data_IF_305096484262
#
_entry.id   IF_305096484262
#
_cell.length_a   1.000
_cell.length_b   1.000
_cell.length_c   1.000
_cell.angle_alpha   90.00
_cell.angle_beta   90.00
_cell.angle_gamma   90.00
#
_symmetry.space_group_name_H-M   'P 1'
#
loop_
_entity.id
_entity.type
_entity.pdbx_description
1 polymer ?
#
# COMPACT_ATOMS: atom_id res chain seq x y z
N UNK A 1 6.21 8.99 -12.77
CA UNK A 1 5.89 9.24 -11.38
C UNK A 1 6.73 10.10 -10.31
N UNK A 2 7.68 9.20 -10.11
CA UNK A 2 8.89 9.43 -8.88
C UNK A 2 8.87 11.15 -8.80
N UNK A 3 9.44 11.95 -9.91
CA UNK A 3 9.49 13.16 -9.91
C UNK A 3 8.02 13.95 -9.29
N UNK A 4 7.17 13.70 -9.61
CA UNK A 4 6.33 14.11 -9.12
C UNK A 4 5.80 14.09 -7.40
N UNK A 5 5.97 12.85 -6.89
CA UNK A 5 6.02 12.73 -5.92
C UNK A 5 6.66 12.89 -4.93
N UNK A 6 8.10 13.09 -5.57
CA UNK A 6 9.01 13.74 -4.82
C UNK A 6 9.47 14.87 -4.55
N UNK A 7 8.02 16.10 -5.59
CA UNK A 7 7.59 17.30 -5.21
C UNK A 7 6.65 17.77 -4.53
N UNK A 8 5.85 16.51 -3.95
CA UNK A 8 4.89 16.83 -2.84
C UNK A 8 3.49 15.88 -3.33
N UNK A 9 3.47 15.52 -4.56
CA UNK A 9 2.29 14.40 -4.92
C UNK A 9 1.94 13.50 -4.21
N UNK A 10 1.12 13.04 -4.20
CA UNK A 10 0.56 11.94 -3.74
C UNK A 10 -0.10 10.67 -4.41
N UNK A 11 1.09 9.51 -4.47
CA UNK A 11 0.44 8.44 -5.69
C UNK A 11 -0.36 6.95 -4.58
N UNK A 12 -0.78 6.74 -5.19
CA UNK A 12 -1.92 5.34 -4.77
C UNK A 12 -1.82 4.42 -5.40
N UNK A 13 -1.58 2.99 -5.29
CA UNK A 13 -1.23 2.52 -5.68
C UNK A 13 -2.36 1.28 -5.65
N UNK A 14 -3.58 1.27 -6.47
CA UNK A 14 -4.92 0.40 -6.05
C UNK A 14 -4.21 -1.51 -6.89
N UNK A 15 -3.35 -1.88 -7.41
CA UNK A 15 -2.93 -3.03 -7.74
C UNK A 15 -1.67 -3.23 -7.19
N UNK A 16 -1.19 -4.27 -6.85
CA UNK A 16 0.29 -4.56 -7.22
C UNK A 16 1.20 -5.10 -7.80
N UNK A 17 0.46 -5.71 -9.26
CA UNK A 17 0.87 -5.74 -10.58
C UNK A 17 1.85 -4.49 -11.27
N UNK A 18 0.99 -3.56 -11.01
CA UNK A 18 1.90 -2.12 -11.79
C UNK A 18 3.23 -1.98 -11.18
N UNK A 19 3.38 -2.66 -10.12
CA UNK A 19 4.67 -2.20 -9.54
C UNK A 19 5.69 -3.38 -10.03
N UNK A 20 5.73 -4.49 -11.16
CA UNK A 20 6.54 -5.73 -11.84
C UNK A 20 7.39 -4.92 -12.77
N UNK A 21 8.70 -5.36 -12.41
CA UNK A 21 9.80 -4.63 -13.70
C UNK A 21 10.44 -6.20 -13.93
N UNK A 22 9.72 -6.71 -15.55
CA UNK A 22 9.60 -8.10 -16.04
C UNK A 22 9.41 -8.87 -14.72
N UNK A 23 10.12 -9.68 -14.48
CA UNK A 23 10.25 -10.73 -12.95
C UNK A 23 9.90 -10.77 -12.28
N UNK A 24 10.63 -9.17 -11.78
CA UNK A 24 10.79 -8.97 -10.05
C UNK A 24 9.67 -7.69 -9.83
N UNK A 25 8.35 -8.72 -8.77
CA UNK A 25 7.17 -7.99 -8.73
C UNK A 25 6.95 -6.56 -8.32
N UNK A 26 7.78 -6.63 -7.31
CA UNK A 26 8.31 -4.80 -6.82
C UNK A 26 9.16 -4.40 -7.59
N UNK A 27 9.59 -4.45 -8.59
CA UNK A 27 10.90 -3.44 -9.26
C UNK A 27 10.65 -2.40 -9.67
N UNK A 28 9.26 -1.62 -9.89
CA UNK A 28 9.53 -0.46 -9.84
C UNK A 28 8.98 0.25 -8.22
N UNK A 29 8.92 -0.13 -7.39
CA UNK A 29 8.65 0.29 -6.04
C UNK A 29 9.70 1.34 -5.93
N UNK A 30 9.75 2.91 -5.25
CA UNK A 30 10.86 3.91 -5.26
C UNK A 30 11.38 3.60 -3.67
N UNK A 31 11.86 1.91 -3.85
CA UNK A 31 12.64 1.65 -2.17
C UNK A 31 14.16 1.45 -2.44
N UNK A 32 14.42 1.40 -1.87
CA UNK A 32 15.81 1.15 -1.58
C UNK A 32 15.75 -0.50 -1.53
N UNK A 33 15.69 -0.93 -0.53
CA UNK A 33 14.72 -1.97 -0.34
C UNK A 33 13.61 -2.13 -0.66
N UNK A 34 13.15 -3.06 -1.77
CA UNK A 34 11.88 -3.17 -2.51
C UNK A 34 11.10 -4.42 -1.88
N UNK A 35 11.59 -4.95 -0.87
CA UNK A 35 10.75 -6.62 -0.81
C UNK A 35 10.68 -7.49 -1.40
N UNK A 36 9.41 -8.25 -1.39
CA UNK A 36 8.46 -9.10 -2.20
C UNK A 36 7.10 -8.56 -2.08
N UNK A 37 6.24 -9.71 -2.91
CA UNK A 37 5.04 -10.11 -2.48
C UNK A 37 4.74 -11.25 -2.12
N UNK A 38 4.68 -11.70 -0.64
CA UNK A 38 4.45 -12.93 -0.61
C UNK A 38 3.03 -13.45 -0.79
N UNK A 39 2.61 -15.22 -0.86
CA UNK A 39 1.43 -14.94 -0.73
C UNK A 39 1.32 -15.48 0.25
N UNK A 40 -0.20 -15.16 0.89
CA UNK A 40 -0.78 -15.50 1.98
C UNK A 40 -2.35 -15.99 1.68
N UNK A 41 -2.18 -17.66 1.61
CA UNK A 41 -3.51 -17.59 1.19
C UNK A 41 -4.56 -17.61 2.34
N UNK A 42 -5.72 -17.49 2.25
CA UNK A 42 -6.89 -18.13 2.78
C UNK A 42 -7.44 -19.01 2.66
N UNK A 43 -6.54 -20.15 3.06
CA UNK A 43 -7.46 -21.13 2.85
C UNK A 43 -7.55 -22.07 4.38
N UNK A 44 -7.34 -23.20 4.75
CA UNK A 44 -7.68 -24.39 5.73
C UNK A 44 -7.47 -23.74 7.29
N UNK A 45 -5.46 -22.97 7.15
CA UNK A 45 -5.34 -22.45 8.13
C UNK A 45 -5.15 -21.01 7.87
N UNK A 46 -6.64 -20.02 7.89
CA UNK A 46 -6.39 -18.75 7.61
C UNK A 46 -5.91 -17.88 8.41
N UNK A 47 -5.25 -17.06 7.46
CA UNK A 47 -4.13 -15.35 8.21
C UNK A 47 -5.31 -14.44 9.27
N UNK A 48 -5.00 -14.28 10.09
CA UNK A 48 -5.47 -12.58 10.46
C UNK A 48 -5.34 -11.78 9.65
N UNK A 49 -6.10 -11.15 9.56
CA UNK A 49 -5.73 -9.66 8.67
C UNK A 49 -6.53 -9.01 9.87
N UNK A 50 -5.69 -7.62 9.34
CA UNK A 50 -6.31 -6.41 10.95
C UNK A 50 -5.83 -4.92 9.99
N UNK A 51 -6.40 -3.84 10.67
CA UNK A 51 -6.47 -2.59 10.44
C UNK A 51 -6.35 -1.86 11.24
N UNK A 52 -5.46 -1.12 11.57
CA UNK A 52 -5.16 0.26 12.61
C UNK A 52 -6.50 1.19 12.35
N UNK A 53 -6.99 1.66 13.52
CA UNK A 53 -7.53 3.24 13.10
C UNK A 53 -7.00 3.66 12.41
N UNK A 54 -7.21 4.05 11.59
CA UNK A 54 -6.94 5.06 10.28
C UNK A 54 -7.80 5.45 9.39
N UNK A 55 -7.74 7.25 8.81
CA UNK A 55 -8.29 7.68 8.40
C UNK A 55 -8.88 6.57 6.83
N UNK A 56 -8.27 6.13 6.44
CA UNK A 56 -8.51 5.19 4.94
C UNK A 56 -9.89 4.30 5.36
N UNK A 57 -9.99 3.39 6.50
CA UNK A 57 -10.59 3.36 7.07
C UNK A 57 -12.50 3.98 7.79
N UNK A 58 -12.20 5.15 7.45
CA UNK A 58 -13.24 6.41 7.79
C UNK A 58 -14.50 5.92 7.70
N UNK A 59 -15.08 5.35 8.72
CA UNK A 59 -16.80 4.88 8.30
C UNK A 59 -16.82 3.53 8.34
N UNK A 60 -15.96 2.63 8.17
CA UNK A 60 -15.74 1.17 8.10
C UNK A 60 -15.27 0.50 9.53
N UNK A 61 -15.65 -1.02 9.72
CA UNK A 61 -15.33 -1.30 10.98
C UNK A 61 -13.25 -1.23 11.02
N UNK A 62 -12.95 -0.98 11.92
CA UNK A 62 -11.33 -0.72 11.88
C UNK A 62 -10.92 -0.88 13.61
N UNK A 63 -9.53 -0.91 13.31
CA UNK A 63 -9.02 -1.00 14.68
C UNK A 63 -8.94 -2.53 15.58
N UNK A 64 -8.67 -3.30 14.54
CA UNK A 64 -8.10 -4.89 15.07
C UNK A 64 -7.95 -5.95 14.35
N UNK A 65 -8.78 -6.94 14.03
CA UNK A 65 -9.55 -8.24 13.12
C UNK A 65 -10.19 -7.54 12.23
N UNK A 66 -9.67 -7.67 10.75
CA UNK A 66 -11.07 -7.30 9.93
C UNK A 66 -12.02 -7.97 10.07
N UNK A 67 -13.25 -7.00 10.19
CA UNK A 67 -14.75 -7.57 9.61
C UNK A 67 -15.49 -8.74 8.47
N UNK A 68 -15.34 -9.71 8.67
CA UNK A 68 -15.42 -10.49 7.32
C UNK A 68 -16.77 -10.64 6.94
N UNK A 69 -17.54 -10.23 7.46
CA UNK A 69 -18.95 -9.48 6.80
C UNK A 69 -18.34 -8.45 6.14
N UNK A 70 -17.76 -7.42 6.25
CA UNK A 70 -17.57 -6.52 5.49
C UNK A 70 -16.00 -6.41 4.60
N UNK A 71 -15.22 -7.35 5.00
CA UNK A 71 -13.87 -7.40 4.04
C UNK A 71 -14.06 -8.15 2.96
N UNK A 72 -14.77 -9.32 3.54
CA UNK A 72 -14.29 -10.46 2.65
C UNK A 72 -14.15 -10.70 1.70
N UNK A 73 -14.43 -10.20 0.90
CA UNK A 73 -14.47 -9.90 -0.92
C UNK A 73 -13.14 -9.19 -1.34
N UNK A 74 -13.09 -8.32 -0.58
CA UNK A 74 -12.04 -7.43 -0.69
C UNK A 74 -10.74 -7.51 0.11
N UNK A 75 -10.42 -8.67 0.92
CA UNK A 75 -9.20 -9.30 1.67
C UNK A 75 -8.38 -9.97 -0.13
N UNK A 76 -6.73 -9.89 0.13
CA UNK A 76 -6.28 -10.54 -1.15
C UNK A 76 -5.86 -11.68 -0.51
N UNK A 77 -4.99 -11.99 -1.40
CA UNK A 77 -4.20 -13.54 -1.17
C UNK A 77 -2.58 -13.20 -1.01
N UNK A 78 -2.44 -11.87 -1.35
CA UNK A 78 -0.75 -11.29 -1.56
C UNK A 78 -0.68 -9.87 -0.64
N UNK A 79 0.22 -10.18 0.33
CA UNK A 79 0.97 -9.25 1.20
C UNK A 79 2.14 -8.45 0.74
N UNK A 80 2.94 -7.15 1.02
CA UNK A 80 4.18 -7.14 1.31
C UNK A 80 4.83 -7.49 2.04
N UNK A 81 5.92 -7.97 2.15
CA UNK A 81 7.11 -8.52 2.76
C UNK A 81 8.56 -7.81 2.23
N UNK A 82 9.30 -7.35 3.53
CA UNK A 82 10.79 -7.16 3.65
C UNK A 82 10.94 -5.95 2.81
N UNK A 83 9.78 -5.22 2.63
CA UNK A 83 9.99 -3.30 2.01
C UNK A 83 11.18 -2.93 3.45
N UNK A 84 12.21 -1.89 2.95
CA UNK A 84 11.74 -0.60 4.08
C UNK A 84 10.90 -0.46 4.67
N UNK A 85 10.84 0.19 6.15
CA UNK A 85 10.12 0.45 6.91
C UNK A 85 8.94 1.95 6.45
N UNK A 86 7.90 1.53 6.43
CA UNK A 86 6.81 2.53 6.04
C UNK A 86 7.26 3.43 6.91
N UNK A 87 6.70 4.78 6.44
CA UNK A 87 6.22 5.89 7.33
C UNK A 87 5.26 5.44 8.12
N UNK A 88 3.81 5.35 7.59
CA UNK A 88 2.98 4.66 8.43
C UNK A 88 2.28 3.34 7.89
N UNK A 89 2.30 2.16 8.60
CA UNK A 89 1.24 0.87 8.57
C UNK A 89 -0.11 0.87 8.74
N UNK A 90 -1.06 0.58 7.92
CA UNK A 90 -2.47 0.53 8.21
C UNK A 90 -3.35 -0.45 8.18
N UNK A 91 -2.93 -1.87 7.39
CA UNK A 91 -3.28 -2.69 7.54
C UNK A 91 -2.30 -3.68 7.28
N UNK A 92 -2.70 -4.71 7.87
CA UNK A 92 -1.53 -6.08 7.42
C UNK A 92 -2.09 -7.57 7.99
N UNK A 93 -1.54 -8.46 7.33
CA UNK A 93 -1.86 -10.12 7.81
C UNK A 93 -1.18 -10.39 8.67
N UNK A 94 -1.05 -11.60 9.10
CA UNK A 94 -0.02 -12.42 10.19
C UNK A 94 -0.79 -13.90 10.56
N UNK A 95 -0.05 -14.64 10.16
CA UNK A 95 -0.28 -16.47 9.62
C UNK A 95 0.53 -16.67 10.83
N UNK A 96 -0.05 -17.18 12.02
CA UNK A 96 0.87 -18.03 12.92
C UNK A 96 0.73 -19.50 13.44
N UNK A 97 0.30 -19.93 12.22
CA UNK A 97 0.19 -21.74 12.14
C UNK A 97 1.52 -22.23 11.51
N UNK A 98 1.32 -22.89 10.07
CA UNK A 98 2.42 -23.70 9.77
C UNK A 98 3.78 -22.85 9.67
N UNK A 99 3.56 -22.12 8.91
CA UNK A 99 4.55 -20.98 8.35
C UNK A 99 5.33 -19.93 8.85
N UNK A 100 4.25 -19.49 9.74
CA UNK A 100 4.35 -18.57 10.76
C UNK A 100 5.27 -17.17 10.09
N UNK A 101 4.18 -16.96 9.21
CA UNK A 101 4.12 -15.53 8.25
C UNK A 101 3.55 -14.30 9.03
N UNK A 102 4.01 -13.11 8.54
CA UNK A 102 3.15 -11.66 8.18
C UNK A 102 3.68 -11.02 7.16
N UNK A 103 2.99 -10.03 7.19
CA UNK A 103 3.12 -9.07 5.81
C UNK A 103 1.99 -7.49 5.83
N UNK A 104 2.44 -6.54 5.40
CA UNK A 104 1.26 -5.67 5.31
C UNK A 104 0.36 -5.66 3.60
N UNK A 105 -0.67 -5.45 4.16
CA UNK A 105 -1.73 -5.31 3.05
C UNK A 105 -1.72 -4.07 2.45
N UNK A 106 -1.59 -2.49 3.55
CA UNK A 106 -1.34 -1.36 3.44
C UNK A 106 -0.29 -0.44 3.94
N UNK A 107 0.26 0.02 3.64
CA UNK A 107 1.24 1.14 3.90
C UNK A 107 1.43 2.77 3.42
N UNK A 108 1.98 3.21 4.29
CA UNK A 108 2.56 4.61 3.36
C UNK A 108 3.82 4.47 3.84
N UNK A 109 4.18 5.27 1.81
CA UNK A 109 5.32 5.69 2.42
C UNK A 109 6.21 7.15 1.97
N UNK A 110 7.41 7.67 2.46
CA UNK A 110 7.83 9.11 1.75
C UNK A 110 8.52 8.80 0.76
N UNK A 111 8.59 9.87 -0.38
CA UNK A 111 9.55 10.03 -1.27
C UNK A 111 10.04 11.31 -1.67
N UNK A 112 10.74 12.38 -1.01
CA UNK A 112 10.95 13.40 -1.25
C UNK A 112 10.02 14.38 -0.23
N UNK A 113 9.31 15.21 -0.89
CA UNK A 113 8.16 16.12 -0.39
C UNK A 113 6.80 15.26 -0.14
N UNK A 114 6.96 14.24 -1.05
CA UNK A 114 5.58 13.69 -0.79
C UNK A 114 5.21 12.09 -0.79
N UNK A 115 4.37 11.41 -1.07
CA UNK A 115 4.11 10.08 -0.41
C UNK A 115 3.50 8.88 -1.26
N UNK A 116 3.32 7.98 -0.88
CA UNK A 116 2.56 6.97 -1.94
C UNK A 116 2.25 5.52 -0.82
N UNK A 117 0.79 4.86 -1.11
CA UNK A 117 0.51 3.82 -0.44
C UNK A 117 0.31 2.89 -1.68
N UNK A 118 1.00 1.71 -0.59
CA UNK A 118 0.65 0.90 -1.18
C UNK A 118 -0.55 0.03 -0.82
N UNK A 119 -1.17 -0.76 -1.21
CA UNK A 119 -1.87 -1.38 -1.06
C UNK A 119 -2.46 -3.19 -2.40
N UNK A 120 -2.36 -3.98 -1.28
CA UNK A 120 -2.71 -5.24 -1.94
C UNK A 120 -4.01 -5.63 -2.01
N UNK A 121 -5.17 -4.65 -0.96
CA UNK A 121 -6.57 -5.11 -0.57
C UNK A 121 -7.12 -4.92 -2.25
N UNK A 122 -8.74 -5.73 -2.66
CA UNK A 122 -8.66 -6.36 -3.89
C UNK A 122 -9.79 -4.96 -4.23
N UNK A 123 -9.66 -3.97 -3.95
CA UNK A 123 -10.21 -2.50 -4.56
C UNK A 123 -10.90 -2.30 -5.54
N UNK A 124 -9.64 -2.36 -6.32
CA UNK A 124 -9.35 -2.11 -8.04
C UNK A 124 -10.87 -2.90 -8.56
N UNK A 125 -10.83 -4.09 -7.93
CA UNK A 125 -11.57 -5.45 -8.51
C UNK A 125 -13.01 -4.82 -8.50
N UNK A 126 -13.32 -4.34 -7.06
CA UNK A 126 -14.47 -4.37 -5.94
C UNK A 126 -15.18 -3.02 -6.68
N UNK A 127 -14.71 -2.19 -7.23
CA UNK A 127 -15.51 -0.90 -7.18
C UNK A 127 -16.68 -1.18 -8.01
N UNK A 128 -17.55 -0.71 -7.76
CA UNK A 128 -19.27 -0.27 -8.12
C UNK A 128 -19.61 -1.40 -7.77
N UNK A 129 -18.82 -2.60 -7.22
CA UNK A 129 -19.54 -4.36 -6.89
C UNK A 129 -19.56 -4.23 -5.26
N UNK A 130 -18.93 -3.38 -4.76
CA UNK A 130 -18.78 -3.55 -3.68
C UNK A 130 -18.38 -2.55 -2.11
N UNK A 131 -19.55 -2.12 -1.35
CA UNK A 131 -19.76 -1.09 -0.57
C UNK A 131 -18.33 -0.38 -0.04
N UNK A 132 -17.80 -1.75 0.58
CA UNK A 132 -16.27 -1.60 1.48
C UNK A 132 -15.29 -0.68 0.64
N UNK A 133 -15.34 -1.35 -1.06
CA UNK A 133 -14.57 -0.83 -1.89
C UNK A 133 -14.23 0.64 -2.44
N UNK A 134 -15.51 0.62 -2.41
CA UNK A 134 -15.81 2.54 -2.81
C UNK A 134 -15.70 3.06 -2.11
N UNK A 135 -15.87 2.79 -0.89
CA UNK A 135 -15.53 3.86 0.54
C UNK A 135 -13.61 3.88 0.70
N UNK A 136 -12.85 2.48 0.74
CA UNK A 136 -11.88 2.72 0.82
C UNK A 136 -10.86 3.82 -0.32
N UNK A 137 -11.62 3.95 -1.49
CA UNK A 137 -10.97 4.40 -2.53
C UNK A 137 -10.91 5.51 -2.15
N UNK A 138 -12.73 6.22 -2.05
CA UNK A 138 -12.75 7.59 -1.49
C UNK A 138 -12.15 8.29 -0.08
N UNK A 139 -12.08 7.19 0.87
CA UNK A 139 -11.33 7.67 1.89
C UNK A 139 -9.77 7.81 1.35
N UNK A 140 -9.08 7.12 0.62
CA UNK A 140 -7.38 7.19 0.04
C UNK A 140 -7.39 8.27 -0.66
N UNK A 141 -8.35 8.98 -1.55
CA UNK A 141 -8.44 10.06 -1.85
C UNK A 141 -8.65 11.21 -1.10
N UNK A 142 -9.79 11.39 -0.46
CA UNK A 142 -9.45 12.18 0.80
C UNK A 142 -7.81 12.34 1.55
N UNK A 143 -7.37 11.06 2.17
CA UNK A 143 -6.22 11.06 2.23
C UNK A 143 -4.93 11.89 1.50
N UNK A 144 -5.00 11.17 0.24
CA UNK A 144 -4.02 11.85 -0.43
C UNK A 144 -4.08 13.18 -0.72
N UNK A 145 -5.48 14.01 -0.59
CA UNK A 145 -6.22 15.42 -0.58
C UNK A 145 -5.78 16.34 -0.07
N UNK A 146 -5.27 15.70 1.03
CA UNK A 146 -4.87 17.11 2.04
C UNK A 146 -3.94 17.66 2.11
N UNK A 147 -2.53 17.88 0.71
CA UNK A 147 -1.60 18.56 0.80
C UNK A 147 -2.01 19.06 -0.46
N UNK A 148 -3.04 19.02 -1.71
CA UNK A 148 -3.45 18.95 -2.43
C UNK A 148 -3.27 20.58 -3.11
N UNK A 149 -3.22 21.84 -1.70
CA UNK A 149 -3.44 23.27 -2.05
C UNK A 149 -1.66 23.75 -1.62
N UNK A 150 -0.70 22.88 -1.24
CA UNK A 150 0.91 22.86 -1.10
C UNK A 150 1.50 23.61 -2.54
N UNK A 151 2.22 24.47 -2.36
CA UNK A 151 3.30 24.54 -3.63
C UNK A 151 3.95 23.83 -3.68
N UNK A 152 4.26 23.03 -5.12
CA UNK A 152 5.37 22.01 -5.78
C UNK A 152 6.36 22.24 -5.05
N UNK A 153 7.04 21.21 -3.92
CA UNK A 153 8.35 21.84 -3.60
C UNK A 153 9.68 21.53 -4.54
N UNK A 154 10.79 22.04 -4.74
CA UNK A 154 12.00 21.61 -5.39
C UNK A 154 12.38 20.28 -5.05
N UNK A 155 12.78 20.03 -6.61
CA UNK A 155 13.74 18.78 -6.18
C UNK A 155 14.82 18.94 -5.45
N UNK A 156 14.92 17.88 -4.50
CA UNK A 156 16.27 17.30 -3.92
C UNK A 156 17.88 17.64 -5.26
N UNK A 157 18.62 18.47 -4.83
CA UNK A 157 19.19 18.61 -5.73
C UNK A 157 20.51 17.02 -5.97
N UNK A 158 20.14 16.36 -5.12
CA UNK A 158 20.97 14.43 -5.47
C UNK A 158 19.79 13.50 -5.70
N UNK A 159 18.67 14.61 -6.27
CA UNK A 159 17.38 13.52 -6.78
C UNK A 159 17.85 12.37 -8.00
N UNK A 160 18.76 12.63 -8.63
CA UNK A 160 19.40 12.43 -10.09
C UNK A 160 19.84 10.73 -9.17
N UNK A 161 20.80 11.21 -8.63
CA UNK A 161 21.58 9.91 -7.90
C UNK A 161 20.56 9.19 -6.67
N UNK A 162 19.79 9.79 -6.25
CA UNK A 162 18.67 8.96 -5.74
C UNK A 162 17.62 7.69 -6.30
N UNK A 163 17.52 8.52 -7.63
CA UNK A 163 16.68 7.95 -8.43
C UNK A 163 17.77 6.64 -8.68
N UNK A 164 19.04 6.84 -8.99
CA UNK A 164 19.68 5.15 -9.63
C UNK A 164 20.21 5.06 -8.73
N UNK A 165 20.05 5.38 -7.31
CA UNK A 165 19.82 3.79 -6.12
C UNK A 165 18.73 3.41 -6.07
N UNK A 166 17.61 3.81 -6.70
CA UNK A 166 16.50 3.52 -6.59
C UNK A 166 16.24 2.32 -7.62
N UNK A 167 17.36 2.36 -8.50
CA UNK A 167 17.31 1.39 -9.94
C UNK A 167 16.38 2.03 -11.04
N UNK A 168 16.63 3.10 -11.32
CA UNK A 168 15.66 4.29 -11.93
C UNK A 168 16.70 4.50 -12.84
N UNK A 169 16.54 4.63 -14.33
CA UNK A 169 18.24 5.25 -15.06
C UNK A 169 17.83 6.40 -14.81
#
# INVERSE_FOLDING_TARGET
>A
MARRVARGCTAIFLSPDILAKGDQPTGWLPLANKGALATMRNWVYLKDEWTKRHPVFDGLPAGGLMDYTFYREIIPDLAFVGQDPPAEVVAGAINTSQDCASGLLMSAYQLGAGRFLLNTLNVRQNLGAHPAADRLLLNMLRCASRDVGSPLAELPADFPAQLKTLGYE
#
